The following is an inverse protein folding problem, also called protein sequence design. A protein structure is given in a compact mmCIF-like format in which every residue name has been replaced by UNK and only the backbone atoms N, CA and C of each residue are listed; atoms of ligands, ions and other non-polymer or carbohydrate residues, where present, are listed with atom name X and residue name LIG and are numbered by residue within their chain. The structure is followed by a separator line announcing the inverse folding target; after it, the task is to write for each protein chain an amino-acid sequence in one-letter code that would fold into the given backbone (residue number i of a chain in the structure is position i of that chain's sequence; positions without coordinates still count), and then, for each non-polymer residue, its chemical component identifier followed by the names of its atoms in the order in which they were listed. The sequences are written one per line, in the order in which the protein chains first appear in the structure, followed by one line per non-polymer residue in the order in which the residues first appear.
data_IF_887636647760
#
_entry.id   IF_887636647760
#
_cell.length_a   1.000
_cell.length_b   1.000
_cell.length_c   1.000
_cell.angle_alpha   90.00
_cell.angle_beta   90.00
_cell.angle_gamma   90.00
#
_symmetry.space_group_name_H-M   'P 1'
#
loop_
_entity.id
_entity.type
_entity.pdbx_description
1 polymer ?
#
# COMPACT_ATOMS: atom_id res chain seq x y z
N UNK A 1 -42.23 -32.79 40.30
CA UNK A 1 -41.73 -33.33 39.54
C UNK A 1 -41.44 -32.42 37.95
N UNK A 2 -40.93 -31.54 38.25
CA UNK A 2 -40.49 -30.42 37.16
C UNK A 2 -39.50 -30.69 35.81
N UNK A 3 -39.47 -31.01 34.81
CA UNK A 3 -39.03 -30.84 33.83
C UNK A 3 -38.19 -29.51 33.34
N UNK A 4 -36.93 -29.78 33.29
CA UNK A 4 -36.06 -28.70 33.13
C UNK A 4 -36.66 -28.49 31.97
N UNK A 5 -36.51 -27.55 31.11
CA UNK A 5 -36.23 -26.52 29.69
C UNK A 5 -34.75 -26.07 29.86
N UNK A 6 -33.76 -26.75 28.63
CA UNK A 6 -32.66 -26.30 28.39
C UNK A 6 -31.90 -24.76 28.89
N UNK A 7 -31.10 -24.10 29.79
CA UNK A 7 -30.47 -22.88 29.73
C UNK A 7 -29.77 -22.53 28.10
N UNK A 8 -30.75 -21.99 26.98
CA UNK A 8 -29.80 -21.51 26.18
C UNK A 8 -28.69 -20.98 26.37
N UNK A 9 -27.48 -20.64 25.86
CA UNK A 9 -26.09 -20.37 26.19
C UNK A 9 -26.60 -18.81 25.51
N UNK A 10 -25.76 -17.79 26.17
CA UNK A 10 -25.80 -16.67 25.83
C UNK A 10 -25.52 -16.42 24.50
N UNK A 11 -26.70 -16.00 23.56
CA UNK A 11 -26.66 -15.31 22.59
C UNK A 11 -25.94 -14.07 22.99
N UNK A 12 -24.40 -14.13 22.85
CA UNK A 12 -22.98 -12.77 22.91
C UNK A 12 -24.18 -11.66 21.47
N UNK A 13 -24.62 -10.79 22.82
CA UNK A 13 -25.47 -9.60 21.86
C UNK A 13 -24.07 -8.81 21.01
N UNK A 14 -23.73 -8.95 20.34
CA UNK A 14 -22.86 -8.32 19.73
C UNK A 14 -23.99 -6.59 19.18
N UNK A 15 -23.13 -5.23 19.95
CA UNK A 15 -23.85 -4.45 19.72
C UNK A 15 -22.99 -3.84 18.71
N UNK A 16 -24.43 -3.44 18.11
CA UNK A 16 -24.07 -3.02 16.19
C UNK A 16 -23.71 -1.23 16.70
N UNK A 17 -22.47 -1.60 15.54
CA UNK A 17 -21.79 -0.17 15.96
C UNK A 17 -22.69 0.73 14.59
N UNK A 18 -23.17 1.45 14.96
CA UNK A 18 -24.41 2.57 13.87
C UNK A 18 -23.36 3.63 13.85
N UNK A 19 -22.67 4.45 14.46
CA UNK A 19 -21.48 5.21 13.80
C UNK A 19 -20.28 5.03 13.24
N UNK A 20 -20.22 4.51 12.18
CA UNK A 20 -19.39 3.82 11.06
C UNK A 20 -18.48 4.86 10.29
N UNK A 21 -17.51 5.14 10.03
CA UNK A 21 -16.52 6.10 9.75
C UNK A 21 -15.96 5.46 8.51
N UNK A 22 -16.70 6.07 7.58
CA UNK A 22 -15.90 5.37 6.19
C UNK A 22 -14.76 6.56 6.02
N UNK A 23 -13.56 5.91 5.07
CA UNK A 23 -12.80 6.44 4.30
C UNK A 23 -12.79 8.08 3.83
N UNK A 24 -14.51 8.06 2.91
CA UNK A 24 -14.89 9.28 2.78
C UNK A 24 -15.65 10.33 3.65
N UNK A 25 -15.93 9.84 4.55
CA UNK A 25 -15.99 10.94 5.88
C UNK A 25 -15.19 11.16 6.66
N UNK A 26 -14.14 10.12 6.92
CA UNK A 26 -12.82 10.42 7.37
C UNK A 26 -12.25 11.84 6.64
N UNK A 27 -12.27 11.55 5.07
CA UNK A 27 -11.63 12.41 4.50
C UNK A 27 -11.87 13.98 4.66
N UNK A 28 -13.66 13.99 4.18
CA UNK A 28 -14.84 14.98 4.30
C UNK A 28 -14.01 16.10 5.62
N UNK A 29 -14.56 14.95 6.79
CA UNK A 29 -14.20 15.52 8.02
C UNK A 29 -12.51 16.13 8.35
N UNK A 30 -11.55 15.05 7.87
CA UNK A 30 -10.43 16.15 7.65
C UNK A 30 -10.09 17.60 6.92
N UNK A 31 -10.87 17.32 5.58
CA UNK A 31 -10.98 18.30 4.60
C UNK A 31 -11.73 19.87 5.23
N UNK A 32 -12.31 19.92 6.30
CA UNK A 32 -12.97 21.02 7.38
C UNK A 32 -12.28 21.78 7.84
N UNK A 33 -11.04 20.58 8.44
CA UNK A 33 -10.21 21.63 9.46
C UNK A 33 -9.44 22.66 9.20
N UNK A 34 -8.98 22.78 7.19
CA UNK A 34 -8.09 22.91 6.79
C UNK A 34 -8.83 24.48 6.10
N UNK A 35 -8.37 25.61 6.62
CA UNK A 35 -9.25 26.56 5.35
C UNK A 35 -8.99 26.54 4.00
N UNK A 36 -7.66 26.25 3.74
CA UNK A 36 -6.94 26.71 2.51
C UNK A 36 -7.43 25.03 1.77
N UNK A 37 -8.11 24.15 1.72
CA UNK A 37 -8.57 22.99 1.48
C UNK A 37 -9.31 23.25 0.17
N UNK A 38 -9.36 23.31 -1.07
CA UNK A 38 -10.25 23.80 -1.89
C UNK A 38 -11.08 22.30 -1.93
N UNK A 39 -10.95 21.07 -1.85
CA UNK A 39 -11.42 19.37 -1.89
C UNK A 39 -10.85 18.94 -3.00
N UNK A 40 -9.78 19.53 -3.96
CA UNK A 40 -9.33 18.62 -4.94
C UNK A 40 -8.21 17.47 -4.10
N UNK A 41 -7.68 17.70 -3.23
CA UNK A 41 -6.85 16.72 -2.46
C UNK A 41 -8.27 15.37 -2.24
N UNK A 42 -9.17 15.68 -1.42
CA UNK A 42 -10.29 14.98 -1.52
C UNK A 42 -10.74 14.13 -2.51
N UNK A 43 -10.90 14.98 -3.65
CA UNK A 43 -11.74 14.28 -5.11
C UNK A 43 -10.24 13.28 -5.10
N UNK A 44 -8.92 13.61 -5.15
CA UNK A 44 -7.96 12.32 -5.35
C UNK A 44 -8.25 11.19 -4.74
N UNK A 45 -7.88 11.41 -3.72
CA UNK A 45 -8.61 10.61 -2.58
C UNK A 45 -9.56 9.36 -2.54
N UNK A 46 -10.56 9.89 -3.45
CA UNK A 46 -12.00 9.68 -3.54
C UNK A 46 -11.69 8.67 -5.13
N UNK A 47 -10.73 8.98 -6.21
CA UNK A 47 -10.03 7.98 -7.05
C UNK A 47 -9.18 7.33 -7.01
N UNK A 48 -8.21 7.36 -5.77
CA UNK A 48 -7.56 6.49 -5.27
C UNK A 48 -8.54 5.17 -4.64
N UNK A 49 -9.14 4.86 -3.58
CA UNK A 49 -10.23 4.84 -3.23
C UNK A 49 -11.05 4.10 -4.18
N UNK A 50 -11.73 4.35 -5.58
CA UNK A 50 -12.00 3.72 -6.49
C UNK A 50 -10.77 2.70 -7.18
N UNK A 51 -9.94 2.93 -7.49
CA UNK A 51 -8.99 2.22 -7.93
C UNK A 51 -8.58 0.89 -7.20
N UNK A 52 -8.44 1.31 -5.66
CA UNK A 52 -8.44 -0.26 -4.51
C UNK A 52 -9.23 -0.73 -4.68
N UNK A 53 -10.17 -0.69 -4.97
CA UNK A 53 -11.22 -1.56 -4.95
C UNK A 53 -11.59 -2.47 -5.90
N UNK A 54 -11.65 -1.64 -7.40
CA UNK A 54 -11.72 -2.01 -8.83
C UNK A 54 -10.42 -3.10 -8.87
N UNK A 55 -8.95 -2.54 -8.24
CA UNK A 55 -7.84 -3.37 -8.48
C UNK A 55 -8.51 -4.90 -6.86
N UNK A 56 -8.97 -5.06 -5.91
CA UNK A 56 -9.23 -5.85 -4.76
C UNK A 56 -10.27 -6.38 -5.43
N UNK A 57 -10.92 -6.39 -6.40
CA UNK A 57 -12.74 -7.05 -7.09
C UNK A 57 -11.72 -7.64 -7.82
N UNK A 58 -10.83 -7.27 -8.92
CA UNK A 58 -10.14 -8.29 -10.31
C UNK A 58 -9.12 -9.60 -9.14
N UNK A 59 -8.07 -8.91 -8.87
CA UNK A 59 -7.60 -9.82 -7.61
C UNK A 59 -8.15 -11.03 -7.43
N UNK A 60 -9.54 -10.86 -6.26
CA UNK A 60 -10.27 -11.78 -5.58
C UNK A 60 -10.63 -12.88 -6.37
N UNK A 61 -11.36 -12.41 -8.16
CA UNK A 61 -11.65 -13.14 -9.11
C UNK A 61 -10.51 -13.67 -10.06
N UNK A 62 -9.54 -13.13 -9.50
CA UNK A 62 -8.38 -14.03 -10.83
C UNK A 62 -8.54 -15.13 -11.29
N UNK A 63 -8.70 -15.91 -10.34
CA UNK A 63 -9.08 -17.70 -11.15
C UNK A 63 -9.80 -17.65 -11.54
N UNK A 64 -11.31 -17.38 -10.65
CA UNK A 64 -12.70 -17.49 -12.24
C UNK A 64 -12.73 -16.80 -13.26
N UNK A 65 -11.90 -16.15 -13.72
CA UNK A 65 -11.85 -15.06 -14.93
C UNK A 65 -10.80 -15.36 -15.50
N UNK A 66 -9.60 -16.40 -15.81
CA UNK A 66 -8.54 -16.66 -16.29
C UNK A 66 -7.48 -15.43 -16.28
N UNK A 67 -7.32 -14.68 -15.14
CA UNK A 67 -6.81 -13.54 -15.14
C UNK A 67 -5.46 -14.34 -14.84
N UNK A 68 -4.93 -15.07 -14.49
CA UNK A 68 -3.87 -15.82 -13.68
C UNK A 68 -2.80 -16.30 -15.18
N UNK A 69 -1.26 -15.51 -14.82
CA UNK A 69 -0.24 -15.69 -15.71
C UNK A 69 -0.17 -14.90 -16.65
N UNK A 70 0.99 -15.05 -17.25
CA UNK A 70 1.42 -13.65 -18.19
C UNK A 70 0.65 -13.15 -18.99
N UNK A 71 1.23 -11.58 -19.57
CA UNK A 71 0.31 -11.00 -20.40
C UNK A 71 1.01 -11.24 -21.61
N UNK A 72 2.27 -11.75 -21.62
CA UNK A 72 3.21 -11.78 -22.77
C UNK A 72 4.00 -10.30 -23.39
N UNK A 73 4.30 -9.66 -22.08
CA UNK A 73 5.08 -8.15 -22.34
C UNK A 73 6.15 -8.59 -21.17
N UNK A 74 7.19 -8.08 -21.07
CA UNK A 74 8.51 -7.86 -19.90
C UNK A 74 8.35 -6.20 -19.26
N UNK A 75 8.01 -6.05 -18.59
CA UNK A 75 8.02 -4.66 -18.06
C UNK A 75 9.56 -4.16 -17.98
N UNK A 76 9.80 -2.99 -17.90
CA UNK A 76 11.15 -1.74 -18.16
C UNK A 76 12.23 -2.53 -16.87
N UNK A 77 11.74 -3.03 -16.12
CA UNK A 77 12.23 -3.34 -14.70
C UNK A 77 12.62 -4.75 -15.06
N UNK A 78 12.38 -5.44 -15.93
CA UNK A 78 13.04 -6.88 -16.52
C UNK A 78 11.83 -7.83 -15.81
N UNK A 79 11.15 -7.55 -15.02
CA UNK A 79 10.00 -8.49 -14.17
C UNK A 79 8.96 -9.00 -15.85
N UNK A 80 8.74 -10.17 -15.45
CA UNK A 80 7.89 -10.92 -16.73
C UNK A 80 6.14 -10.31 -16.19
N UNK A 81 5.74 -9.47 -16.62
CA UNK A 81 4.33 -8.49 -16.37
C UNK A 81 3.28 -9.65 -16.77
N UNK A 82 2.28 -9.42 -15.76
CA UNK A 82 1.02 -10.63 -15.67
C UNK A 82 -0.04 -9.80 -16.21
N UNK A 83 -0.84 -10.84 -16.32
CA UNK A 83 -2.37 -9.73 -17.02
C UNK A 83 -2.95 -9.12 -15.92
N UNK A 84 -2.61 -9.15 -14.26
CA UNK A 84 -3.61 -8.47 -13.12
C UNK A 84 -2.03 -7.26 -13.34
N UNK A 85 -1.02 -7.60 -14.16
CA UNK A 85 -0.74 -6.31 -13.10
C UNK A 85 -0.76 -5.16 -14.10
N UNK A 86 -1.21 -5.43 -15.93
CA UNK A 86 -2.05 -4.92 -16.89
C UNK A 86 -2.80 -3.84 -16.25
N UNK A 87 -3.98 -5.05 -15.60
CA UNK A 87 -5.38 -4.35 -15.55
C UNK A 87 -5.42 -3.23 -14.56
N UNK A 88 -4.36 -3.59 -13.46
CA UNK A 88 -4.32 -2.83 -12.25
C UNK A 88 -3.65 -1.41 -12.75
N UNK A 89 -2.74 -1.38 -13.34
CA UNK A 89 -2.33 0.00 -14.07
C UNK A 89 -3.10 0.42 -15.16
N UNK A 90 -3.99 -0.22 -15.62
CA UNK A 90 -5.08 0.59 -16.38
C UNK A 90 -6.04 1.11 -15.58
N UNK A 91 -6.42 0.51 -14.73
CA UNK A 91 -7.77 0.81 -13.69
C UNK A 91 -6.84 2.01 -13.13
N UNK A 92 -6.07 2.30 -12.22
CA UNK A 92 -5.19 2.95 -11.56
C UNK A 92 -5.52 4.32 -12.57
N UNK A 93 -4.56 4.11 -14.06
CA UNK A 93 -4.33 5.29 -14.61
C UNK A 93 -5.60 5.98 -15.17
N UNK A 94 -6.55 5.11 -15.34
CA UNK A 94 -8.10 6.10 -15.94
C UNK A 94 -8.72 6.46 -14.31
N UNK A 95 -8.59 6.26 -13.35
CA UNK A 95 -8.98 6.86 -12.17
C UNK A 95 -8.14 7.97 -11.81
N UNK A 96 -7.27 8.00 -12.18
CA UNK A 96 -6.02 9.05 -11.65
C UNK A 96 -6.51 10.64 -12.85
N UNK A 97 -6.66 9.96 -14.26
CA UNK A 97 -6.94 10.11 -15.22
C UNK A 97 -8.47 11.30 -14.94
N UNK A 98 -9.52 10.88 -14.78
CA UNK A 98 -10.64 10.79 -14.97
C UNK A 98 -11.04 12.29 -13.35
N UNK A 99 -10.45 11.94 -12.62
CA UNK A 99 -10.44 12.81 -11.34
C UNK A 99 -10.10 14.36 -11.48
N UNK A 100 -9.21 14.41 -12.81
CA UNK A 100 -8.48 15.66 -13.32
C UNK A 100 -8.14 16.76 -12.01
N UNK A 101 -7.42 16.13 -11.15
CA UNK A 101 -6.55 16.47 -9.83
C UNK A 101 -5.42 16.16 -10.06
N UNK A 102 -4.97 14.77 -10.81
CA UNK A 102 -3.62 14.76 -11.32
C UNK A 102 -2.97 14.94 -12.72
N UNK A 103 -2.17 15.65 -12.50
CA UNK A 103 -0.91 16.37 -13.98
C UNK A 103 -0.32 15.32 -14.26
N UNK A 104 0.57 14.57 -13.40
CA UNK A 104 1.89 13.60 -13.90
C UNK A 104 1.47 12.60 -12.67
N UNK A 105 1.56 11.10 -13.34
CA UNK A 105 1.68 10.11 -13.13
C UNK A 105 2.56 8.78 -13.22
N UNK A 106 3.73 8.93 -12.41
CA UNK A 106 4.52 7.84 -12.51
C UNK A 106 3.94 6.59 -11.44
N UNK A 107 4.27 5.13 -12.89
CA UNK A 107 4.06 4.11 -12.25
C UNK A 107 4.95 3.15 -12.37
N UNK A 108 5.27 2.10 -11.75
CA UNK A 108 5.91 0.90 -12.33
C UNK A 108 5.98 0.24 -13.86
N UNK A 109 4.70 0.04 -13.88
CA UNK A 109 4.33 -0.16 -15.32
C UNK A 109 4.77 0.24 -16.31
N UNK A 110 5.28 2.20 -16.41
CA UNK A 110 5.35 2.69 -17.46
C UNK A 110 6.94 3.30 -17.44
N UNK A 111 7.53 3.21 -18.48
CA UNK A 111 8.89 3.91 -18.52
C UNK A 111 8.85 5.14 -18.39
N UNK A 112 8.11 5.78 -19.16
CA UNK A 112 7.91 7.74 -19.20
C UNK A 112 6.75 7.72 -18.32
N UNK A 113 7.07 9.34 -17.43
CA UNK A 113 5.90 9.42 -16.94
C UNK A 113 4.47 9.92 -17.59
N UNK A 114 3.60 9.62 -16.86
CA UNK A 114 2.10 9.96 -17.80
C UNK A 114 1.54 11.14 -17.96
N UNK A 115 1.37 12.00 -18.24
CA UNK A 115 1.14 13.23 -17.91
C UNK A 115 0.08 13.95 -18.51
N UNK A 116 -1.16 13.75 -17.93
CA UNK A 116 -2.72 14.36 -18.33
C UNK A 116 -2.83 15.38 -18.79
N UNK A 117 -3.64 15.88 -19.35
CA UNK A 117 -4.65 17.03 -20.13
C UNK A 117 -5.37 17.72 -19.35
N UNK A 118 -4.58 18.46 -17.81
CA UNK A 118 -5.47 18.95 -16.82
C UNK A 118 -4.45 19.92 -16.01
N UNK A 119 -4.62 21.47 -16.47
CA UNK A 119 -3.40 22.37 -16.53
C UNK A 119 -4.01 22.69 -15.28
N UNK A 120 -5.09 22.50 -14.50
CA UNK A 120 -5.31 23.04 -13.10
C UNK A 120 -5.15 22.05 -12.44
N UNK A 121 -4.97 20.74 -12.62
CA UNK A 121 -4.74 19.60 -11.67
C UNK A 121 -3.30 20.02 -10.75
N UNK A 122 -3.73 19.85 -9.48
CA UNK A 122 -2.35 20.66 -8.74
C UNK A 122 -1.37 19.47 -7.72
N UNK A 123 -1.38 17.89 -8.38
CA UNK A 123 -1.04 17.06 -7.84
C UNK A 123 -0.16 15.94 -8.69
N UNK A 124 0.71 15.27 -8.32
CA UNK A 124 1.55 14.28 -9.29
C UNK A 124 1.49 12.88 -8.10
N UNK A 125 1.33 11.99 -8.85
CA UNK A 125 1.20 10.21 -8.31
C UNK A 125 2.48 9.49 -8.74
N UNK A 126 2.84 9.43 -7.85
CA UNK A 126 3.95 8.12 -7.84
C UNK A 126 3.32 6.60 -7.30
N UNK A 127 2.82 5.52 -8.19
CA UNK A 127 2.37 4.27 -7.37
C UNK A 127 3.34 3.14 -8.16
N UNK A 128 2.77 2.28 -7.37
CA UNK A 128 3.14 0.62 -7.59
C UNK A 128 1.42 0.05 -7.65
N UNK A 129 1.14 0.28 -9.14
CA UNK A 129 -0.20 -0.65 -9.22
C UNK A 129 -0.29 -2.04 -8.31
N UNK A 130 0.38 -3.01 -8.65
CA UNK A 130 0.52 -4.54 -7.91
C UNK A 130 2.21 -4.73 -7.32
N UNK A 131 2.36 -4.39 -6.11
CA UNK A 131 3.49 -4.92 -5.42
C UNK A 131 3.22 -6.57 -5.05
N UNK A 132 4.36 -6.94 -5.13
CA UNK A 132 4.13 -8.45 -5.20
C UNK A 132 3.73 -9.45 -6.43
N UNK A 133 3.50 -9.09 -7.27
CA UNK A 133 2.91 -9.82 -8.49
C UNK A 133 3.32 -11.18 -8.70
N UNK A 134 4.31 -11.15 -8.39
CA UNK A 134 4.94 -12.57 -8.63
C UNK A 134 4.30 -13.39 -7.30
N UNK A 135 3.68 -13.00 -6.32
CA UNK A 135 2.66 -14.04 -5.54
C UNK A 135 1.87 -14.20 -6.26
N UNK A 136 0.95 -13.49 -6.85
CA UNK A 136 -0.69 -13.71 -7.34
C UNK A 136 -0.85 -15.07 -7.83
N UNK A 137 -0.27 -15.89 -8.48
CA UNK A 137 -0.48 -17.14 -8.86
C UNK A 137 -0.86 -18.29 -7.73
N UNK A 138 0.01 -17.70 -6.59
CA UNK A 138 -0.18 -18.83 -5.39
C UNK A 138 -1.20 -18.35 -4.26
N UNK A 139 -1.67 -17.16 -4.67
CA UNK A 139 -2.95 -16.40 -4.14
C UNK A 139 -2.06 -15.45 -2.45
N UNK A 140 -1.12 -15.66 -2.49
CA UNK A 140 -0.56 -14.82 -1.37
C UNK A 140 -0.55 -13.09 -1.49
N UNK A 141 -0.52 -13.01 -0.42
CA UNK A 141 -1.04 -11.13 -0.40
C UNK A 141 -0.06 -10.59 -1.04
N UNK A 142 -0.47 -9.25 -1.98
CA UNK A 142 -0.54 -8.37 -2.89
C UNK A 142 -0.85 -7.05 -2.36
N UNK A 143 -0.48 -6.02 -3.03
CA UNK A 143 -0.80 -4.66 -2.67
C UNK A 143 -0.99 -3.91 -3.81
N UNK A 144 -1.06 -2.37 -3.12
CA UNK A 144 -0.95 -1.47 -4.26
C UNK A 144 -0.23 -0.38 -3.53
N UNK A 145 0.55 0.54 -3.74
CA UNK A 145 1.55 1.54 -3.27
C UNK A 145 1.53 2.97 -3.94
N UNK A 146 1.05 3.88 -3.13
CA UNK A 146 0.96 5.53 -3.60
C UNK A 146 1.85 6.35 -2.72
N UNK A 147 2.40 7.58 -3.52
CA UNK A 147 2.82 8.62 -2.89
C UNK A 147 2.03 10.19 -3.78
N UNK A 148 1.25 10.90 -3.08
CA UNK A 148 1.27 12.44 -3.44
C UNK A 148 2.20 13.35 -3.22
N UNK A 149 2.76 14.17 -4.53
CA UNK A 149 3.40 14.72 -4.42
C UNK A 149 2.39 16.40 -4.67
N UNK A 150 2.63 17.46 -4.13
CA UNK A 150 1.68 18.39 -4.28
C UNK A 150 2.52 19.34 -5.45
N UNK A 151 2.14 19.93 -6.59
CA UNK A 151 2.82 20.63 -7.79
C UNK A 151 3.03 21.95 -7.32
N UNK A 152 3.93 22.63 -7.76
CA UNK A 152 4.10 24.43 -7.83
C UNK A 152 3.34 24.95 -8.95
N UNK A 153 2.89 25.70 -8.90
CA UNK A 153 1.92 26.73 -9.86
C UNK A 153 2.12 26.73 -11.06
N UNK A 154 1.96 26.03 -12.19
CA UNK A 154 1.88 26.26 -13.21
C UNK A 154 2.72 25.08 -13.61
N UNK A 155 3.45 24.35 -13.03
CA UNK A 155 3.86 22.70 -13.57
C UNK A 155 3.68 22.24 -14.33
N UNK A 156 4.23 22.06 -15.61
CA UNK A 156 3.81 21.42 -16.81
C UNK A 156 3.58 20.11 -16.75
N UNK A 157 4.02 19.44 -15.79
CA UNK A 157 3.90 18.32 -15.95
C UNK A 157 5.24 17.48 -16.24
N UNK A 158 6.73 18.16 -16.20
CA UNK A 158 8.00 16.87 -16.51
C UNK A 158 7.72 16.17 -15.31
N UNK A 159 8.72 15.31 -15.84
CA UNK A 159 9.87 14.27 -15.00
C UNK A 159 10.50 14.98 -13.74
N UNK A 160 10.72 15.94 -13.94
CA UNK A 160 11.39 17.17 -12.56
C UNK A 160 10.31 17.26 -12.12
N UNK A 161 8.81 17.47 -12.14
CA UNK A 161 8.25 17.64 -10.92
C UNK A 161 8.14 16.63 -10.10
N UNK A 162 8.57 15.25 -10.50
CA UNK A 162 8.50 14.24 -9.92
C UNK A 162 9.83 13.72 -8.93
N UNK A 163 10.92 14.48 -9.56
CA UNK A 163 12.07 14.02 -8.91
C UNK A 163 12.84 14.46 -7.45
N UNK A 164 12.03 14.45 -6.64
CA UNK A 164 11.80 15.13 -5.47
C UNK A 164 12.20 14.22 -4.13
N UNK A 165 12.54 14.69 -3.16
CA UNK A 165 12.63 13.56 -1.68
C UNK A 165 11.30 12.80 -1.27
N UNK A 166 11.76 12.02 -0.83
CA UNK A 166 10.40 11.45 -0.07
C UNK A 166 9.54 12.07 0.95
N UNK A 167 10.47 12.98 1.50
CA UNK A 167 10.14 14.12 2.47
C UNK A 167 8.84 15.05 1.94
N UNK A 168 9.08 15.72 1.00
CA UNK A 168 8.23 16.04 -0.24
C UNK A 168 6.73 15.37 0.20
N UNK A 169 6.19 14.38 0.28
CA UNK A 169 5.10 13.59 -0.15
C UNK A 169 4.52 14.55 1.06
N UNK A 170 2.81 15.02 -0.07
CA UNK A 170 2.10 15.65 1.23
C UNK A 170 0.66 14.33 1.70
N UNK A 171 1.12 12.98 0.67
CA UNK A 171 0.10 11.87 1.66
C UNK A 171 0.86 10.88 0.80
N UNK A 172 0.87 9.84 1.47
CA UNK A 172 1.23 8.34 1.12
C UNK A 172 0.35 7.41 1.60
N UNK A 173 0.54 6.02 1.43
CA UNK A 173 -0.13 4.76 1.72
C UNK A 173 0.33 3.36 0.74
N UNK A 174 -0.80 2.56 1.44
CA UNK A 174 -0.81 1.42 0.41
C UNK A 174 -1.75 0.62 1.09
N UNK A 175 -2.63 0.15 -0.42
CA UNK A 175 -3.57 -1.13 -0.41
C UNK A 175 -2.71 -2.60 -0.08
N UNK A 176 -3.24 -3.43 1.18
CA UNK A 176 -2.78 -4.65 1.38
C UNK A 176 -4.24 -5.11 0.66
N UNK A 177 -3.73 -6.06 -0.62
CA UNK A 177 -5.04 -7.30 -0.46
C UNK A 177 -5.02 -8.69 -0.16
N UNK A 178 -4.75 -8.94 0.83
CA UNK A 178 -4.95 -10.29 1.59
C UNK A 178 -6.52 -10.40 1.65
N UNK A 179 -6.38 -11.45 3.14
CA UNK A 179 -8.03 -12.18 3.39
C UNK A 179 -8.84 -10.85 3.30
N UNK A 180 -8.71 -10.23 3.55
CA UNK A 180 -9.70 -8.67 3.38
C UNK A 180 -8.26 -7.31 2.89
N UNK A 181 -8.90 -6.66 2.36
CA UNK A 181 -8.46 -5.22 1.47
C UNK A 181 -8.31 -4.33 2.52
N UNK A 182 -7.10 -3.56 3.21
CA UNK A 182 -6.70 -3.49 3.96
C UNK A 182 -6.16 -2.09 3.37
N UNK A 183 -6.47 -0.54 3.57
CA UNK A 183 -5.58 0.91 2.88
C UNK A 183 -5.04 1.04 4.40
N UNK A 184 -3.48 1.20 4.26
CA UNK A 184 -3.35 2.38 4.96
C UNK A 184 -2.68 3.65 4.51
N UNK A 185 -3.04 4.85 5.11
CA UNK A 185 -2.08 5.55 4.69
C UNK A 185 -1.94 6.86 5.71
N UNK A 186 -1.44 8.20 5.29
CA UNK A 186 -1.21 9.00 6.19
C UNK A 186 -1.16 10.56 5.05
N UNK A 187 -1.28 11.76 5.90
CA UNK A 187 -0.96 12.81 5.25
C UNK A 187 0.10 13.46 6.40
N UNK A 188 0.89 14.48 5.69
CA UNK A 188 2.13 14.97 5.55
C UNK A 188 2.05 15.43 7.58
N UNK A 189 2.65 14.95 8.46
CA UNK A 189 2.32 15.57 9.78
C UNK A 189 1.45 14.97 10.76
N UNK A 190 0.19 14.14 9.31
CA UNK A 190 -0.56 13.65 10.61
C UNK A 190 -0.78 12.09 10.78
N UNK A 191 -1.48 11.20 11.54
CA UNK A 191 -1.31 10.08 12.08
C UNK A 191 -1.83 9.01 10.97
N UNK A 192 -0.94 8.24 10.80
CA UNK A 192 -1.34 6.58 10.04
C UNK A 192 -3.09 6.03 10.79
N UNK A 193 -3.80 6.07 9.34
CA UNK A 193 -5.09 5.19 9.54
C UNK A 193 -5.11 4.19 8.75
N UNK A 194 -5.34 2.95 9.29
CA UNK A 194 -5.64 1.70 8.67
C UNK A 194 -7.37 1.82 8.63
N UNK A 195 -8.07 1.79 7.40
CA UNK A 195 -9.35 1.42 7.05
C UNK A 195 -9.40 -0.56 6.50
N UNK A 196 -10.16 -0.68 6.92
CA UNK A 196 -10.48 -2.02 6.31
C UNK A 196 -12.11 -2.10 4.94
N UNK A 197 -11.47 -2.64 3.94
CA UNK A 197 -12.78 -3.07 3.07
C UNK A 197 -14.36 -3.68 3.71
N UNK A 198 -15.41 -3.04 3.63
CA UNK A 198 -16.11 -4.24 3.77
C UNK A 198 -16.73 -4.11 2.27
N UNK A 199 -16.86 -5.18 1.91
CA UNK A 199 -17.41 -5.99 0.21
C UNK A 199 -19.04 -5.85 -0.05
N UNK A 200 -19.62 -6.08 1.30
CA UNK A 200 -20.57 -5.90 0.96
C UNK A 200 -20.99 -4.46 0.94
N UNK A 201 -20.87 -3.50 1.40
CA UNK A 201 -21.22 -2.00 1.15
C UNK A 201 -20.40 -1.58 0.33
N UNK A 202 -19.05 -2.09 0.03
CA UNK A 202 -18.07 -1.17 -1.10
C UNK A 202 -17.12 -0.62 -0.54
N UNK A 203 -16.95 0.18 0.85
CA UNK A 203 -16.53 1.26 1.30
C UNK A 203 -15.44 0.38 2.06
N UNK A 204 -14.33 1.51 2.11
CA UNK A 204 -13.73 1.28 3.54
C UNK A 204 -13.83 2.20 4.70
N UNK A 205 -13.77 0.82 5.94
CA UNK A 205 -14.34 1.17 7.37
C UNK A 205 -13.02 1.46 8.02
N UNK A 206 -12.80 2.67 8.62
CA UNK A 206 -11.82 3.09 9.60
C UNK A 206 -12.11 1.86 10.63
N UNK A 207 -10.91 1.24 10.85
CA UNK A 207 -10.48 0.05 11.74
C UNK A 207 -9.38 0.33 12.35
N UNK A 208 -8.49 1.26 12.43
CA UNK A 208 -7.38 1.43 12.80
C UNK A 208 -6.60 2.84 13.02
N UNK A 209 -7.60 3.29 14.01
CA UNK A 209 -7.17 4.98 13.64
C UNK A 209 -5.99 5.29 14.42
N UNK A 210 -5.03 6.07 14.24
CA UNK A 210 -3.60 6.73 14.96
C UNK A 210 -2.93 5.42 15.02
N UNK A 211 -2.75 4.53 14.05
CA UNK A 211 -2.04 3.20 13.70
C UNK A 211 -0.12 3.75 14.39
N UNK A 212 0.45 2.93 15.36
CA UNK A 212 1.78 3.27 15.72
C UNK A 212 1.96 2.31 16.02
N UNK A 213 3.49 1.86 15.43
CA UNK A 213 4.17 0.51 15.51
C UNK A 213 4.57 0.16 16.75
N UNK A 214 4.56 -1.10 17.08
CA UNK A 214 5.38 -1.35 18.63
C UNK A 214 6.84 -0.88 18.16
N UNK A 215 7.30 -0.15 19.04
CA UNK A 215 8.88 0.01 19.84
C UNK A 215 9.39 -1.09 19.61
N UNK A 216 9.24 -2.92 19.92
CA UNK A 216 9.97 -3.21 19.85
C UNK A 216 9.36 -4.46 20.10
N UNK A 217 9.73 -5.54 18.96
CA UNK A 217 9.36 -7.03 18.36
C UNK A 217 10.41 -7.77 17.60
N UNK A 218 10.64 -9.03 18.42
CA UNK A 218 11.96 -10.00 17.87
C UNK A 218 11.28 -10.55 16.49
N UNK A 219 10.86 -9.95 15.40
CA UNK A 219 10.82 -10.35 14.55
C UNK A 219 11.48 -9.78 13.35
N UNK A 220 12.32 -10.35 12.08
CA UNK A 220 12.56 -9.72 11.10
C UNK A 220 12.33 -10.01 9.67
N UNK A 221 12.52 -9.66 8.62
CA UNK A 221 11.60 -9.84 7.52
C UNK A 221 12.93 -9.44 6.16
N UNK A 222 13.45 -11.08 5.42
CA UNK A 222 14.28 -10.51 5.18
C UNK A 222 14.10 -12.10 4.05
N UNK A 223 14.86 -11.91 3.04
CA UNK A 223 15.00 -12.90 1.86
C UNK A 223 16.41 -13.22 1.95
N UNK A 224 16.40 -14.42 3.09
CA UNK A 224 17.94 -15.20 3.55
C UNK A 224 18.50 -15.94 2.39
N UNK A 225 17.84 -16.25 1.02
CA UNK A 225 18.26 -17.18 -0.17
C UNK A 225 18.94 -15.75 -0.74
N UNK A 226 19.36 -14.75 -0.84
CA UNK A 226 20.68 -13.55 -1.20
C UNK A 226 21.55 -14.25 -0.44
N UNK A 227 21.76 -14.67 0.93
CA UNK A 227 22.78 -14.47 1.56
C UNK A 227 23.91 -15.03 1.23
N UNK A 228 24.36 -15.91 0.49
CA UNK A 228 25.37 -15.74 -0.66
C UNK A 228 26.18 -14.48 -1.31
N UNK A 229 24.66 -13.95 -1.44
CA UNK A 229 25.89 -12.26 -2.35
C UNK A 229 25.58 -11.10 -1.52
N UNK A 230 24.91 -11.12 -0.66
CA UNK A 230 25.38 -9.76 0.96
C UNK A 230 26.35 -9.69 0.90
N UNK A 231 26.74 -8.63 1.61
CA UNK A 231 28.06 -7.81 2.01
C UNK A 231 27.79 -8.85 3.73
N UNK A 232 29.38 -8.23 4.12
CA UNK A 232 29.39 -9.34 5.74
C UNK A 232 28.43 -8.79 6.91
N UNK A 233 28.36 -7.27 6.35
CA UNK A 233 27.62 -6.65 7.55
C UNK A 233 26.28 -6.36 7.33
N UNK A 234 25.48 -7.16 6.36
CA UNK A 234 24.49 -7.55 6.64
C UNK A 234 24.08 -9.31 7.26
N UNK A 235 25.01 -10.30 6.49
CA UNK A 235 25.08 -11.49 7.14
C UNK A 235 25.40 -11.32 8.90
N UNK A 236 26.20 -10.56 9.73
CA UNK A 236 26.30 -10.43 10.67
C UNK A 236 25.07 -9.87 11.55
N UNK A 237 24.77 -9.03 10.78
CA UNK A 237 23.48 -8.44 11.36
C UNK A 237 21.98 -9.34 11.64
N UNK A 238 21.74 -10.18 10.54
CA UNK A 238 21.14 -11.14 10.50
C UNK A 238 21.32 -12.78 11.24
N UNK A 239 22.59 -12.53 11.25
CA UNK A 239 22.96 -13.58 12.30
C UNK A 239 23.02 -12.96 13.50
N UNK A 240 23.32 -11.91 14.02
CA UNK A 240 23.11 -11.50 15.62
C UNK A 240 21.47 -11.95 16.01
N UNK A 241 20.65 -11.79 15.39
CA UNK A 241 19.34 -11.92 14.95
C UNK A 241 18.59 -13.05 15.71
N UNK A 242 19.66 -14.34 15.14
CA UNK A 242 19.19 -15.66 15.33
C UNK A 242 20.27 -15.93 16.51
N UNK A 243 21.11 -15.34 16.79
CA UNK A 243 21.67 -15.14 18.08
C UNK A 243 21.26 -14.82 19.44
N UNK A 244 20.79 -13.96 19.18
CA UNK A 244 20.17 -13.26 20.62
C UNK A 244 19.49 -14.52 21.72
N UNK A 245 19.58 -13.91 23.02
CA UNK A 245 19.15 -14.43 24.03
C UNK A 245 17.70 -14.90 23.72
N UNK A 246 17.06 -13.97 23.17
CA UNK A 246 15.62 -14.64 22.51
C UNK A 246 15.55 -14.34 21.01
N UNK A 247 16.09 -15.58 20.03
CA UNK A 247 16.30 -15.50 18.68
C UNK A 247 15.15 -14.50 18.17
N UNK A 248 15.55 -13.87 17.12
CA UNK A 248 13.94 -13.05 16.69
C UNK A 248 13.17 -14.40 15.77
N UNK A 249 12.44 -14.07 15.45
CA UNK A 249 11.01 -15.23 14.23
C UNK A 249 11.59 -14.34 12.85
N UNK A 250 11.96 -14.84 11.62
CA UNK A 250 11.71 -14.80 10.25
C UNK A 250 10.30 -14.99 10.03
N UNK A 251 9.96 -13.82 9.53
CA UNK A 251 9.03 -13.81 8.61
C UNK A 251 9.13 -13.27 7.19
N UNK A 252 8.74 -13.97 6.50
CA UNK A 252 9.20 -13.37 4.96
C UNK A 252 8.10 -13.72 3.96
N UNK A 253 7.07 -12.94 3.69
CA UNK A 253 5.78 -13.03 2.98
C UNK A 253 6.10 -13.09 1.53
N UNK A 254 7.26 -11.94 1.28
CA UNK A 254 8.08 -12.01 -0.24
C UNK A 254 6.69 -11.16 -0.77
N UNK A 255 6.30 -10.24 -0.47
CA UNK A 255 5.16 -8.99 -0.85
C UNK A 255 6.20 -7.82 -0.08
N UNK A 256 6.02 -6.60 -0.24
CA UNK A 256 6.79 -5.48 0.50
C UNK A 256 5.45 -5.33 1.35
N UNK A 257 4.34 -4.82 0.54
CA UNK A 257 2.93 -4.41 1.32
C UNK A 257 2.56 -5.57 1.99
N UNK A 258 2.56 -6.79 2.16
CA UNK A 258 2.19 -7.78 3.28
C UNK A 258 3.44 -7.38 4.17
N UNK A 259 4.73 -7.76 3.94
CA UNK A 259 5.38 -7.50 4.90
C UNK A 259 5.18 -5.97 5.73
N UNK A 260 5.30 -5.72 5.22
CA UNK A 260 5.37 -3.71 5.66
C UNK A 260 3.93 -3.95 6.48
N UNK A 261 2.98 -3.93 5.98
CA UNK A 261 1.61 -4.19 7.02
C UNK A 261 1.50 -4.93 8.19
N UNK A 262 2.19 -6.05 8.35
CA UNK A 262 2.71 -7.35 9.40
C UNK A 262 3.59 -6.37 10.29
N UNK A 263 4.66 -5.97 9.50
CA UNK A 263 5.66 -5.17 10.26
C UNK A 263 4.89 -3.73 11.36
N UNK A 264 4.23 -3.11 10.35
CA UNK A 264 3.81 -1.89 11.13
C UNK A 264 2.39 -2.61 12.26
N UNK A 265 1.94 -3.38 12.02
CA UNK A 265 0.92 -4.06 13.01
C UNK A 265 1.66 -4.71 14.90
N UNK A 266 2.36 -5.66 13.93
CA UNK A 266 3.25 -6.36 15.17
C UNK A 266 4.53 -5.94 15.40
N UNK A 267 5.07 -5.07 14.86
CA UNK A 267 6.45 -4.25 15.40
C UNK A 267 7.63 -5.56 14.67
N UNK A 268 8.92 -4.98 14.59
CA UNK A 268 10.07 -5.90 14.23
C UNK A 268 10.83 -5.02 13.13
N UNK A 269 11.55 -6.09 12.13
CA UNK A 269 11.97 -4.79 10.91
C UNK A 269 11.82 -5.80 9.73
N UNK A 270 11.67 -4.74 8.55
CA UNK A 270 12.01 -5.53 7.30
C UNK A 270 13.27 -4.82 6.62
N UNK A 271 13.67 -5.44 5.84
CA UNK A 271 15.06 -5.26 4.82
C UNK A 271 14.97 -6.15 3.77
N UNK A 272 15.51 -4.99 2.92
CA UNK A 272 15.81 -5.44 1.25
C UNK A 272 17.15 -4.88 1.06
N UNK A 273 18.03 -5.74 2.08
CA UNK A 273 19.37 -4.57 1.57
C UNK A 273 20.07 -4.90 -0.24
N UNK A 274 20.91 -3.88 -0.15
CA UNK A 274 21.69 -4.12 -1.55
C UNK A 274 22.43 -5.34 -1.33
N UNK A 275 22.91 -6.07 -2.29
CA UNK A 275 24.32 -6.92 -2.56
C UNK A 275 24.63 -7.10 -3.97
N UNK A 276 25.47 -7.65 -3.90
CA UNK A 276 26.71 -8.31 -5.30
C UNK A 276 25.90 -8.23 -6.44
N UNK A 277 24.76 -8.76 -6.76
CA UNK A 277 23.99 -8.49 -7.52
C UNK A 277 22.99 -7.54 -8.00
N UNK A 278 22.41 -6.85 -6.61
CA UNK A 278 21.90 -5.33 -6.77
C UNK A 278 22.17 -4.31 -6.01
N UNK A 279 23.31 -3.62 -6.56
CA UNK A 279 24.31 -2.77 -5.61
C UNK A 279 23.31 -1.74 -4.93
N UNK A 280 22.03 -1.31 -5.45
CA UNK A 280 21.50 -0.07 -5.10
C UNK A 280 20.46 -0.62 -4.55
N UNK A 281 20.15 -2.08 -4.63
CA UNK A 281 18.96 -2.54 -3.67
C UNK A 281 18.11 -2.61 -4.85
N UNK A 282 16.63 -3.60 -4.44
CA UNK A 282 15.64 -4.06 -5.52
C UNK A 282 14.38 -3.07 -5.42
N UNK A 283 14.37 -2.21 -4.59
CA UNK A 283 13.14 -1.47 -4.15
C UNK A 283 13.23 -0.10 -4.94
N UNK A 284 12.29 0.13 -5.57
CA UNK A 284 12.60 1.68 -6.24
C UNK A 284 11.79 3.00 -5.22
N UNK A 285 12.67 3.79 -5.22
CA UNK A 285 12.72 4.89 -4.30
C UNK A 285 11.66 5.39 -4.59
N UNK A 286 10.61 6.41 -5.75
CA UNK A 286 9.79 7.03 -5.55
C UNK A 286 8.45 6.40 -5.56
N UNK A 287 8.05 4.65 -5.33
CA UNK A 287 6.87 4.76 -5.07
C UNK A 287 6.98 3.20 -4.75
N UNK A 288 8.29 2.77 -4.20
CA UNK A 288 8.05 1.89 -3.09
C UNK A 288 8.24 2.13 -1.60
N UNK A 289 9.85 2.68 -1.84
CA UNK A 289 10.75 2.89 -0.40
C UNK A 289 10.08 4.40 0.01
N UNK A 290 10.01 5.35 -0.87
CA UNK A 290 9.24 6.79 -0.04
C UNK A 290 8.08 6.63 0.40
N UNK A 291 7.36 6.26 -0.36
CA UNK A 291 5.32 6.63 0.41
C UNK A 291 5.81 5.23 1.75
N UNK A 292 6.26 4.25 1.69
CA UNK A 292 6.47 3.28 2.94
C UNK A 292 7.56 3.85 4.05
N UNK A 293 8.39 4.38 3.84
CA UNK A 293 9.19 5.28 4.47
C UNK A 293 8.17 6.57 5.42
N UNK A 294 7.51 7.49 4.35
CA UNK A 294 6.27 8.12 4.99
C UNK A 294 5.51 7.63 6.19
N UNK A 295 4.57 6.63 5.78
CA UNK A 295 4.26 6.02 7.10
C UNK A 295 4.71 5.00 8.19
N UNK A 296 6.01 5.02 8.06
CA UNK A 296 6.90 4.56 9.36
C UNK A 296 7.39 5.56 10.34
N UNK A 297 7.69 6.74 9.50
CA UNK A 297 8.20 7.82 10.39
C UNK A 297 7.09 8.29 11.27
N UNK A 298 5.74 8.37 11.14
CA UNK A 298 4.84 8.95 11.57
C UNK A 298 3.99 7.88 13.01
#
# INVERSE_FOLDING_TARGET
MSQAYGEGGPAGTEKINTEIVTLSRFLSEEQVKHKEATGDFTLLCHALQFSFKSIAYYIRRASLINLSGLAGSSNTTGDEQKKLDVIGHDLFVAAMRSCGRVRVLVSEEEEEAIVFDSPNARYAVACDPIDGSSNLDAGVSVGTIFGIYRLDEGSKGTKEDLLRPGTDLVAAGFTMYGASAQLVMTMQGGAVNGFTMDNALGEFILTHPDMKMPKKRAIYSCNEGNSKYWEEPVKEWVESLKQADKPYSARYIGSMVADAYRTLLYGGIFAYPADKKSPKGKLRILYECGPMAMIFEQ
#
